data_IF_956618341974
#
_entry.id   IF_956618341974
#
_cell.length_a   1.000
_cell.length_b   1.000
_cell.length_c   1.000
_cell.angle_alpha   90.00
_cell.angle_beta   90.00
_cell.angle_gamma   90.00
#
_symmetry.space_group_name_H-M   'P 1'
#
loop_
_entity.id
_entity.type
_entity.pdbx_description
1 polymer ?
#
# COMPACT_ATOMS: atom_id res chain seq x y z
N UNK A 1 17.94 0.81 7.21
CA UNK A 1 18.69 -0.57 7.58
C UNK A 1 18.65 -0.99 9.03
N UNK A 2 18.29 0.23 10.25
CA UNK A 2 18.22 0.38 11.77
C UNK A 2 16.89 -0.73 11.56
N UNK A 3 15.88 -0.60 11.37
CA UNK A 3 14.55 -1.31 11.67
C UNK A 3 15.01 -3.42 11.55
N UNK A 4 16.06 -3.75 9.94
CA UNK A 4 16.12 -4.78 9.73
C UNK A 4 17.49 -5.40 11.28
N UNK A 5 17.99 -4.30 11.56
CA UNK A 5 18.98 -4.84 12.44
C UNK A 5 18.33 -4.73 13.88
N UNK A 6 17.39 -4.72 13.90
CA UNK A 6 16.11 -4.68 15.51
C UNK A 6 15.49 -6.28 15.20
N UNK A 7 14.89 -6.72 13.56
CA UNK A 7 14.97 -7.98 13.39
C UNK A 7 15.82 -9.09 13.38
N UNK A 8 16.57 -8.47 12.78
CA UNK A 8 18.01 -9.75 12.57
C UNK A 8 18.75 -9.39 13.23
N UNK A 9 19.28 -9.25 14.74
CA UNK A 9 20.31 -8.61 15.11
C UNK A 9 21.80 -9.44 14.98
N UNK A 10 21.71 -10.38 14.53
CA UNK A 10 22.42 -11.87 14.50
C UNK A 10 23.36 -11.44 13.42
N UNK A 11 22.69 -11.22 12.35
CA UNK A 11 22.83 -11.17 10.84
C UNK A 11 22.98 -9.98 10.09
N UNK A 12 22.38 -8.82 10.56
CA UNK A 12 21.98 -8.39 9.57
C UNK A 12 22.75 -7.15 10.47
N UNK A 13 23.97 -6.01 10.32
CA UNK A 13 24.42 -4.52 10.98
C UNK A 13 24.29 -3.45 10.02
N UNK A 14 23.60 -2.41 10.71
CA UNK A 14 23.37 -1.29 9.83
C UNK A 14 24.87 -0.54 9.61
N UNK A 15 25.66 -1.22 9.45
CA UNK A 15 27.02 -0.61 9.04
C UNK A 15 27.59 -1.78 7.93
N UNK A 16 26.25 -2.95 7.53
CA UNK A 16 27.12 -3.87 6.82
C UNK A 16 28.37 -4.64 6.97
N UNK A 17 28.94 -4.08 8.55
CA UNK A 17 29.68 -5.43 9.08
C UNK A 17 29.19 -6.83 8.87
N UNK A 18 28.14 -7.42 9.29
CA UNK A 18 27.76 -9.00 8.65
C UNK A 18 27.08 -8.61 7.32
N UNK A 19 26.13 -9.14 7.32
CA UNK A 19 24.95 -9.38 5.98
C UNK A 19 25.47 -7.98 5.35
N UNK A 20 25.35 -8.24 3.54
CA UNK A 20 26.06 -6.77 2.90
C UNK A 20 24.91 -7.05 1.91
N UNK A 21 24.25 -5.80 1.27
CA UNK A 21 23.39 -5.60 -0.03
C UNK A 21 24.61 -5.29 -0.96
N UNK A 22 24.02 -6.18 -1.77
CA UNK A 22 24.74 -6.12 -3.15
C UNK A 22 24.27 -5.25 -4.12
N UNK A 23 22.65 -5.17 -4.10
CA UNK A 23 21.65 -4.27 -5.17
C UNK A 23 20.40 -4.18 -4.27
N UNK A 24 19.91 -3.15 -4.42
CA UNK A 24 18.42 -2.66 -4.03
C UNK A 24 17.80 -2.25 -4.98
N UNK A 25 16.19 -2.12 -5.24
CA UNK A 25 15.46 -1.70 -5.57
C UNK A 25 13.83 -1.02 -5.29
N UNK A 26 14.39 0.28 -5.18
CA UNK A 26 13.22 1.21 -4.37
C UNK A 26 12.32 1.80 -5.35
N UNK A 27 11.10 1.44 -5.04
CA UNK A 27 10.19 1.86 -6.20
C UNK A 27 9.01 3.02 -4.97
N UNK A 28 8.64 4.42 -5.44
CA UNK A 28 8.14 5.54 -4.85
C UNK A 28 6.90 5.30 -5.51
N UNK A 29 6.04 4.74 -5.05
CA UNK A 29 4.35 5.25 -5.99
C UNK A 29 3.77 6.34 -4.90
N UNK A 30 3.66 7.76 -5.01
CA UNK A 30 3.38 8.98 -4.14
C UNK A 30 1.81 8.66 -3.78
N UNK A 31 1.04 7.78 -4.96
CA UNK A 31 -0.40 7.82 -4.71
C UNK A 31 -0.50 6.71 -5.18
N UNK A 32 -0.63 5.48 -4.27
CA UNK A 32 -1.00 4.22 -4.53
C UNK A 32 -1.96 3.97 -4.20
N UNK A 33 -2.48 4.55 -3.08
CA UNK A 33 -3.91 4.04 -2.12
C UNK A 33 -4.69 5.48 -1.94
N UNK A 34 -5.90 5.32 -1.95
CA UNK A 34 -6.82 6.16 -1.11
C UNK A 34 -6.33 6.38 0.53
N UNK A 35 -5.77 7.37 0.97
CA UNK A 35 -5.59 6.96 2.54
C UNK A 35 -7.12 7.24 3.31
N UNK A 36 -7.22 5.68 3.54
CA UNK A 36 -8.20 5.40 4.93
C UNK A 36 -8.15 6.09 5.92
N UNK A 37 -8.46 7.23 6.08
CA UNK A 37 -8.61 8.14 7.05
C UNK A 37 -10.21 8.15 7.64
N UNK A 38 -10.67 8.71 8.79
CA UNK A 38 -11.65 8.79 9.12
C UNK A 38 -12.34 9.08 8.32
N UNK A 39 -13.96 8.95 7.91
CA UNK A 39 -15.57 9.63 7.14
C UNK A 39 -14.79 9.33 5.64
N UNK A 40 -13.86 8.59 5.64
CA UNK A 40 -13.87 8.30 3.65
C UNK A 40 -14.99 7.08 3.18
N UNK A 41 -15.65 6.13 3.92
CA UNK A 41 -16.99 5.25 3.77
C UNK A 41 -17.78 6.49 2.92
N UNK A 42 -18.21 7.50 3.35
CA UNK A 42 -18.96 7.99 2.33
C UNK A 42 -18.95 8.41 1.32
N UNK A 43 -17.49 8.72 1.21
CA UNK A 43 -17.22 9.23 -0.52
C UNK A 43 -16.90 8.15 -1.50
N UNK A 44 -16.90 6.65 -0.43
CA UNK A 44 -16.51 5.67 -2.19
C UNK A 44 -17.78 5.51 -2.40
N UNK A 45 -17.64 5.76 -4.09
CA UNK A 45 -18.75 5.53 -5.17
C UNK A 45 -18.99 4.15 -5.47
N UNK A 46 -19.91 4.00 -5.37
CA UNK A 46 -20.78 2.69 -6.29
C UNK A 46 -20.69 2.65 -7.24
N UNK A 47 -20.26 1.15 -7.75
CA UNK A 47 -19.63 0.24 -8.62
C UNK A 47 -20.77 1.28 -10.23
N UNK A 48 -22.05 1.39 -9.93
CA UNK A 48 -23.21 1.52 -10.94
C UNK A 48 -22.61 3.60 -10.73
N UNK A 49 -22.61 3.95 -11.72
CA UNK A 49 -22.80 5.14 -11.82
C UNK A 49 -24.23 6.07 -12.09
N UNK A 50 -24.62 7.41 -12.20
CA UNK A 50 -25.65 7.84 -12.12
C UNK A 50 -25.86 7.85 -13.77
N UNK A 51 -24.68 7.65 -14.65
CA UNK A 51 -24.47 7.81 -16.24
C UNK A 51 -24.77 6.68 -16.69
N UNK A 52 -26.05 6.31 -17.51
CA UNK A 52 -26.08 5.24 -18.33
C UNK A 52 -25.25 4.61 -18.81
N UNK A 53 -25.13 2.83 -18.72
CA UNK A 53 -23.69 2.89 -19.33
C UNK A 53 -22.55 3.18 -18.99
N UNK A 54 -22.13 3.69 -17.55
CA UNK A 54 -20.80 3.99 -17.24
C UNK A 54 -20.91 3.83 -15.49
N UNK A 55 -19.29 2.93 -15.42
CA UNK A 55 -19.22 2.15 -14.20
C UNK A 55 -17.70 2.33 -13.97
N UNK A 56 -17.98 2.39 -12.29
CA UNK A 56 -16.50 2.75 -11.99
C UNK A 56 -15.97 1.73 -11.08
N UNK A 57 -14.99 0.60 -11.77
CA UNK A 57 -14.77 -0.69 -11.25
C UNK A 57 -13.24 -0.25 -10.20
N UNK A 58 -13.12 -0.21 -9.21
CA UNK A 58 -12.02 -0.45 -8.61
C UNK A 58 -11.82 -0.22 -7.13
N UNK A 59 -10.65 -0.70 -6.31
CA UNK A 59 -10.57 -1.05 -4.94
C UNK A 59 -10.88 0.84 -4.08
N UNK A 60 -11.26 1.85 -4.80
CA UNK A 60 -11.34 2.81 -4.36
C UNK A 60 -13.50 2.71 -3.83
N UNK A 61 -13.50 2.20 -4.41
CA UNK A 61 -15.49 1.92 -4.41
C UNK A 61 -15.96 1.13 -3.29
N UNK A 62 -17.33 1.71 -3.07
CA UNK A 62 -17.54 0.92 -1.64
C UNK A 62 -17.99 -0.55 -1.31
N UNK A 63 -17.21 -1.15 -1.02
CA UNK A 63 -16.81 -2.30 -1.11
C UNK A 63 -16.76 -2.88 0.40
N UNK A 64 -16.88 -4.35 0.43
CA UNK A 64 -16.77 -4.82 2.07
C UNK A 64 -14.99 -5.12 2.79
N UNK A 65 -14.16 -5.69 1.18
CA UNK A 65 -12.79 -5.69 1.48
C UNK A 65 -12.59 -4.34 1.05
N UNK A 66 -11.92 -4.11 2.29
CA UNK A 66 -10.97 -3.15 2.40
C UNK A 66 -9.91 -2.82 0.94
N UNK A 67 -9.45 -1.45 0.29
CA UNK A 67 -8.61 -1.31 -0.69
C UNK A 67 -7.35 -2.15 -0.78
N UNK A 68 -7.73 -3.87 -1.62
CA UNK A 68 -6.68 -4.52 -1.48
C UNK A 68 -7.05 -5.10 -2.27
N UNK A 69 -6.78 -6.30 -2.81
CA UNK A 69 -6.38 -7.51 -3.85
C UNK A 69 -7.93 -8.25 -4.09
N UNK A 70 -8.37 -8.70 -2.59
CA UNK A 70 -9.54 -9.34 -2.78
C UNK A 70 -10.94 -8.60 -3.36
#
# INVERSE_FOLDING_TARGET
>A
MEELAKLFPDEIAADQSKGKILKNRVMKIPRLLCKTVPNCEPSQPLQRSLVEGFYLPDHYTNQTYSASIE
#
